data_IF_647023101271
#
_entry.id   IF_647023101271
#
_cell.length_a   1.000
_cell.length_b   1.000
_cell.length_c   1.000
_cell.angle_alpha   90.00
_cell.angle_beta   90.00
_cell.angle_gamma   90.00
#
_symmetry.space_group_name_H-M   'P 1'
#
loop_
_entity.id
_entity.type
_entity.pdbx_description
1 polymer ?
#
# COMPACT_ATOMS: atom_id res chain seq x y z
N UNK A 1 8.91 -11.82 -10.65
CA UNK A 1 9.93 -11.73 -9.56
C UNK A 1 10.33 -10.70 -10.02
N UNK A 2 10.94 -9.64 -8.91
CA UNK A 2 11.39 -8.62 -8.95
C UNK A 2 12.81 -8.63 -9.39
N UNK A 3 13.62 -8.12 -10.08
CA UNK A 3 14.74 -8.28 -10.59
C UNK A 3 16.09 -7.90 -9.29
N UNK A 4 16.45 -9.06 -8.83
CA UNK A 4 17.80 -8.61 -7.70
C UNK A 4 18.45 -7.31 -8.01
N UNK A 5 18.91 -6.79 -8.97
CA UNK A 5 19.06 -4.58 -8.73
C UNK A 5 18.41 -4.04 -8.61
N UNK A 6 16.56 -4.55 -8.71
CA UNK A 6 15.75 -3.23 -8.37
C UNK A 6 15.12 -3.74 -6.67
N UNK A 7 15.57 -4.52 -6.00
CA UNK A 7 15.32 -4.82 -4.54
C UNK A 7 16.02 -3.90 -3.73
N UNK A 8 16.88 -3.16 -3.83
CA UNK A 8 17.24 -1.58 -3.42
C UNK A 8 16.27 -0.31 -3.80
N UNK A 9 15.94 -0.50 -4.80
CA UNK A 9 15.05 0.47 -5.76
C UNK A 9 14.16 1.32 -4.57
N UNK A 10 14.10 2.52 -4.59
CA UNK A 10 12.83 3.24 -3.72
C UNK A 10 12.55 3.98 -5.11
N UNK A 11 11.45 3.77 -5.55
CA UNK A 11 10.53 4.18 -6.07
C UNK A 11 9.83 5.39 -6.15
N UNK A 12 9.56 5.49 -4.74
CA UNK A 12 9.08 6.65 -3.89
C UNK A 12 10.13 7.12 -3.08
N UNK A 13 10.80 8.08 -3.03
CA UNK A 13 11.19 8.63 -2.03
C UNK A 13 10.97 8.51 -0.65
N UNK A 14 10.10 8.68 -0.18
CA UNK A 14 9.43 8.52 1.02
C UNK A 14 9.04 6.79 1.83
N UNK A 15 9.19 6.02 1.06
CA UNK A 15 9.14 4.63 1.05
C UNK A 15 10.18 3.64 1.22
N UNK A 16 10.42 2.74 2.60
CA UNK A 16 11.14 1.86 1.76
C UNK A 16 11.84 0.90 0.63
N UNK A 17 12.79 0.71 0.24
CA UNK A 17 13.31 -0.42 -0.65
C UNK A 17 12.45 -1.31 -0.91
N UNK A 18 12.49 -2.16 -1.93
CA UNK A 18 11.38 -3.44 -2.47
C UNK A 18 11.85 -4.42 -0.95
N UNK A 19 13.27 -4.68 -0.97
CA UNK A 19 13.68 -5.44 0.07
C UNK A 19 12.88 -5.42 1.38
N UNK A 20 12.49 -4.30 2.05
CA UNK A 20 12.17 -3.98 3.45
C UNK A 20 10.83 -5.19 2.92
N UNK A 21 9.83 -4.34 2.55
CA UNK A 21 8.21 -5.39 2.18
C UNK A 21 8.64 -6.89 2.16
N UNK A 22 9.43 -7.56 1.77
CA UNK A 22 9.54 -8.27 1.35
C UNK A 22 9.64 -9.40 3.09
N UNK A 23 10.47 -8.52 3.75
CA UNK A 23 10.36 -9.17 5.35
C UNK A 23 9.44 -8.59 6.30
N UNK A 24 9.10 -7.34 5.81
CA UNK A 24 7.39 -7.01 6.71
C UNK A 24 6.15 -7.65 7.00
N UNK A 25 6.24 -8.65 5.28
CA UNK A 25 5.24 -9.59 5.27
C UNK A 25 4.84 -10.88 6.66
N UNK A 26 6.43 -11.69 6.46
CA UNK A 26 6.50 -13.03 7.24
C UNK A 26 6.44 -12.11 9.16
N UNK A 27 6.93 -11.03 8.86
CA UNK A 27 7.45 -10.60 10.74
C UNK A 27 6.09 -9.95 11.18
N UNK A 28 5.03 -9.70 10.20
CA UNK A 28 3.66 -8.79 10.75
C UNK A 28 2.72 -9.77 10.86
N UNK A 29 2.60 -10.74 10.34
CA UNK A 29 2.37 -12.59 10.60
C UNK A 29 2.84 -13.18 12.06
N UNK A 30 4.31 -13.21 11.76
CA UNK A 30 4.61 -13.28 13.42
C UNK A 30 4.62 -13.01 14.53
N UNK A 31 4.38 -11.17 14.43
CA UNK A 31 4.23 -10.25 15.39
C UNK A 31 2.75 -10.84 16.33
N UNK A 32 1.87 -10.83 15.30
CA UNK A 32 0.43 -11.21 15.54
C UNK A 32 0.41 -12.63 15.63
N UNK A 33 0.83 -13.51 15.37
CA UNK A 33 0.99 -15.23 16.17
C UNK A 33 1.43 -15.33 17.31
N UNK A 34 2.64 -14.57 17.57
CA UNK A 34 3.64 -14.39 18.84
C UNK A 34 2.35 -13.58 19.98
N UNK A 35 2.06 -12.13 19.55
CA UNK A 35 1.06 -12.46 20.55
C UNK A 35 -0.41 -13.05 20.75
N UNK A 36 -0.76 -13.93 19.74
CA UNK A 36 -2.09 -14.30 19.91
C UNK A 36 -1.95 -16.01 20.86
N UNK A 37 -0.60 -16.67 20.30
CA UNK A 37 -0.48 -17.71 20.79
C UNK A 37 0.88 -18.02 22.21
N UNK A 38 0.93 -16.43 22.84
CA UNK A 38 1.88 -16.08 23.77
C UNK A 38 3.72 -16.70 23.64
N UNK A 39 3.73 -17.23 22.49
CA UNK A 39 5.08 -17.60 22.17
C UNK A 39 6.41 -16.71 22.03
N UNK A 40 7.56 -17.85 22.10
CA UNK A 40 8.32 -17.03 21.26
C UNK A 40 8.33 -16.34 20.00
N UNK A 41 8.87 -14.83 19.64
CA UNK A 41 8.86 -14.93 18.14
C UNK A 41 9.90 -16.11 17.42
N UNK A 42 9.28 -15.97 16.12
CA UNK A 42 10.15 -16.98 15.09
C UNK A 42 11.69 -16.74 15.07
N UNK A 43 12.69 -17.14 14.98
CA UNK A 43 14.22 -17.02 14.81
C UNK A 43 13.87 -16.32 12.79
N UNK A 44 15.48 -15.25 13.20
CA UNK A 44 15.55 -14.36 13.82
C UNK A 44 14.54 -13.44 14.40
N UNK A 45 14.86 -13.72 15.72
CA UNK A 45 13.52 -12.46 16.64
C UNK A 45 13.69 -11.10 16.84
N UNK A 46 14.61 -10.15 16.24
CA UNK A 46 15.11 -9.50 16.17
C UNK A 46 15.00 -8.49 14.66
N UNK A 47 14.20 -9.53 13.81
CA UNK A 47 13.38 -8.73 12.70
C UNK A 47 12.27 -8.16 12.90
N UNK A 48 11.66 -8.36 14.18
CA UNK A 48 10.35 -8.09 14.26
C UNK A 48 10.52 -6.15 14.54
N UNK A 49 11.84 -6.16 15.06
CA UNK A 49 12.11 -4.67 15.67
C UNK A 49 12.99 -4.11 13.91
N UNK A 50 12.81 -4.69 12.88
CA UNK A 50 13.57 -4.25 12.01
C UNK A 50 12.44 -3.93 10.51
N UNK A 51 11.59 -4.74 10.79
CA UNK A 51 10.59 -4.79 9.66
C UNK A 51 8.89 -4.54 10.50
N UNK A 52 8.80 -4.51 11.83
CA UNK A 52 7.18 -4.38 12.17
C UNK A 52 6.57 -2.69 11.10
N UNK A 53 7.99 -1.44 11.34
CA UNK A 53 6.69 -0.74 10.80
C UNK A 53 7.30 -0.22 9.48
N UNK A 54 6.87 0.28 8.04
CA UNK A 54 6.75 1.16 7.51
C UNK A 54 7.43 2.51 7.61
N UNK A 55 8.35 3.15 6.16
CA UNK A 55 8.22 4.49 6.80
C UNK A 55 6.43 5.16 6.10
N UNK A 56 6.36 5.84 7.27
CA UNK A 56 4.92 6.86 7.47
C UNK A 56 5.24 8.47 7.22
N UNK A 57 5.52 8.85 6.33
CA UNK A 57 5.77 10.50 6.06
C UNK A 57 4.71 11.02 6.55
N UNK A 58 4.79 12.41 7.32
CA UNK A 58 4.29 13.51 7.75
C UNK A 58 3.13 13.91 6.59
N UNK A 59 1.92 13.22 6.68
CA UNK A 59 1.08 13.98 5.94
C UNK A 59 1.27 15.51 4.96
N UNK A 60 1.43 16.41 5.98
CA UNK A 60 1.36 18.11 6.22
C UNK A 60 2.90 18.50 5.35
N UNK A 61 4.11 18.00 6.18
CA UNK A 61 5.51 17.78 5.62
C UNK A 61 6.58 16.25 5.69
N UNK A 62 6.25 16.67 4.08
CA UNK A 62 7.46 15.40 3.54
C UNK A 62 9.25 15.34 4.18
N UNK A 63 8.90 16.41 4.79
CA UNK A 63 10.34 16.16 5.21
C UNK A 63 10.51 15.82 6.58
N UNK A 64 9.33 15.46 7.81
CA UNK A 64 8.99 14.66 8.74
C UNK A 64 9.15 13.79 8.38
N UNK A 65 9.77 12.66 9.11
CA UNK A 65 9.49 11.17 9.15
C UNK A 65 9.06 10.85 10.24
N UNK A 66 7.54 10.23 10.44
CA UNK A 66 6.87 10.09 12.11
C UNK A 66 8.00 8.59 12.34
N UNK A 67 7.91 8.38 13.77
CA UNK A 67 8.89 7.11 14.67
C UNK A 67 8.70 5.62 13.43
N UNK A 68 9.44 5.23 13.08
CA UNK A 68 9.45 4.46 12.03
C UNK A 68 10.77 3.55 12.61
N UNK A 69 10.63 2.14 11.99
CA UNK A 69 12.25 1.30 12.68
C UNK A 69 13.50 1.47 11.75
N UNK A 70 14.60 1.50 13.15
CA UNK A 70 15.58 1.82 12.38
C UNK A 70 15.95 0.93 11.31
N UNK A 71 16.23 1.16 10.13
CA UNK A 71 17.06 -0.20 8.85
C UNK A 71 18.28 -0.08 9.17
N UNK A 72 18.73 -1.43 9.44
CA UNK A 72 20.63 -1.45 9.37
C UNK A 72 21.50 -1.27 8.00
N UNK A 73 21.95 -0.88 8.95
CA UNK A 73 23.48 -0.61 8.30
C UNK A 73 23.49 -1.00 6.53
N UNK A 74 23.54 -2.31 7.24
CA UNK A 74 23.49 -3.36 6.54
C UNK A 74 22.40 -4.15 6.06
N UNK A 75 21.55 -3.94 4.53
CA UNK A 75 20.44 -4.96 4.26
C UNK A 75 20.70 -6.17 4.48
N UNK A 76 19.38 -6.74 4.81
CA UNK A 76 20.02 -8.03 5.23
C UNK A 76 19.93 -9.10 4.14
N UNK A 77 20.66 -10.28 3.82
CA UNK A 77 20.60 -11.34 2.88
C UNK A 77 19.37 -11.31 2.26
N UNK A 78 19.18 -11.40 0.87
CA UNK A 78 17.50 -12.26 0.58
C UNK A 78 17.86 -13.19 0.85
N UNK A 79 18.24 -14.04 0.97
CA UNK A 79 17.98 -15.67 1.14
C UNK A 79 17.86 -16.15 2.46
N UNK A 80 18.12 -15.21 3.57
CA UNK A 80 17.85 -15.41 5.12
C UNK A 80 16.56 -14.46 5.04
N UNK A 81 16.11 -13.84 4.78
CA UNK A 81 14.37 -12.66 4.55
C UNK A 81 13.70 -13.84 4.06
N UNK A 82 13.35 -14.77 3.08
CA UNK A 82 13.29 -16.07 2.57
C UNK A 82 13.33 -17.18 3.56
N UNK A 83 14.30 -17.44 4.04
CA UNK A 83 14.34 -18.16 4.92
C UNK A 83 13.38 -18.19 6.01
N UNK A 84 13.31 -17.06 6.68
CA UNK A 84 12.57 -16.32 7.61
C UNK A 84 11.02 -16.52 7.24
N UNK A 85 10.88 -16.05 6.32
CA UNK A 85 9.05 -16.28 5.70
C UNK A 85 9.47 -17.73 5.53
N UNK A 86 9.67 -18.69 4.67
CA UNK A 86 9.25 -20.01 5.11
C UNK A 86 9.38 -20.71 6.36
N UNK A 87 9.73 -20.21 7.37
CA UNK A 87 10.23 -21.09 9.34
C UNK A 87 8.74 -20.43 9.57
N UNK A 88 8.16 -18.96 9.35
CA UNK A 88 6.62 -18.22 9.59
C UNK A 88 5.95 -19.11 8.62
N UNK A 89 6.14 -19.46 7.41
CA UNK A 89 5.18 -20.60 7.06
C UNK A 89 5.08 -22.06 7.69
N UNK A 90 6.12 -22.28 7.86
CA UNK A 90 5.67 -23.93 8.57
C UNK A 90 5.18 -23.62 9.88
N UNK A 91 5.47 -22.29 10.63
CA UNK A 91 4.93 -22.27 11.96
C UNK A 91 3.08 -22.11 11.49
N UNK A 92 2.94 -21.25 10.79
CA UNK A 92 1.53 -21.05 10.59
C UNK A 92 1.06 -22.28 10.25
N UNK A 93 1.51 -23.62 9.10
CA UNK A 93 0.88 -24.80 8.54
C UNK A 93 0.92 -25.78 10.09
N UNK A 94 1.27 -25.45 10.98
CA UNK A 94 1.09 -26.51 12.34
C UNK A 94 0.67 -25.98 12.84
N UNK A 95 0.25 -24.47 13.01
CA UNK A 95 -1.17 -24.37 13.56
C UNK A 95 -2.50 -25.05 13.17
N UNK A 96 -2.55 -24.71 11.43
CA UNK A 96 -3.54 -25.54 11.03
C UNK A 96 -3.53 -26.87 11.41
N UNK A 97 -2.56 -27.67 11.14
CA UNK A 97 -2.79 -28.92 11.96
C UNK A 97 -2.86 -29.51 13.15
N UNK A 98 -3.03 -28.26 13.63
CA UNK A 98 -3.19 -28.65 15.45
C UNK A 98 -4.50 -28.41 14.98
N UNK A 99 -5.55 -27.82 14.36
CA UNK A 99 -6.42 -27.41 14.13
C UNK A 99 -6.88 -26.32 15.43
N UNK A 100 -6.00 -26.25 16.49
CA UNK A 100 -6.35 -24.36 16.74
C UNK A 100 -7.19 -23.25 16.50
N UNK A 101 -7.20 -22.99 15.47
CA UNK A 101 -7.19 -22.05 14.55
C UNK A 101 -8.95 -22.13 14.39
N UNK A 102 -9.27 -22.99 14.75
CA UNK A 102 -10.81 -23.34 14.42
C UNK A 102 -11.43 -23.46 16.07
N UNK A 103 -11.01 -23.60 17.22
CA UNK A 103 -10.94 -23.79 18.57
C UNK A 103 -10.84 -22.35 19.55
N UNK A 104 -9.82 -21.71 18.87
CA UNK A 104 -8.87 -20.53 19.78
C UNK A 104 -9.57 -19.34 18.65
N UNK A 105 -10.38 -18.73 18.83
CA UNK A 105 -10.53 -17.00 18.17
C UNK A 105 -9.79 -16.34 18.38
N UNK A 106 -8.78 -16.06 19.01
CA UNK A 106 -7.60 -15.06 19.15
C UNK A 106 -6.75 -15.74 17.98
N UNK A 107 -6.42 -16.92 18.00
CA UNK A 107 -5.24 -17.46 17.26
C UNK A 107 -6.08 -17.59 15.21
N UNK A 108 -7.64 -17.91 15.49
CA UNK A 108 -8.25 -17.75 14.16
C UNK A 108 -7.90 -16.05 13.31
N UNK A 109 -8.28 -15.13 14.33
CA UNK A 109 -7.84 -13.68 14.32
C UNK A 109 -6.61 -13.46 14.01
N UNK A 110 -5.85 -13.85 14.18
CA UNK A 110 -4.20 -13.21 14.00
C UNK A 110 -3.92 -13.83 12.49
N UNK A 111 -4.53 -15.57 12.41
CA UNK A 111 -3.96 -15.81 10.89
C UNK A 111 -4.94 -14.97 9.88
N UNK A 112 -6.03 -14.20 10.38
CA UNK A 112 -7.14 -13.68 9.60
C UNK A 112 -6.92 -12.09 9.42
N UNK A 113 -5.97 -11.51 9.86
CA UNK A 113 -5.42 -10.40 9.71
C UNK A 113 -3.97 -10.12 8.98
N UNK A 114 -3.50 -11.51 9.18
CA UNK A 114 -1.71 -11.74 8.55
C UNK A 114 -2.59 -11.69 6.96
N UNK A 115 -3.56 -12.62 6.99
CA UNK A 115 -3.75 -12.93 5.72
C UNK A 115 -4.91 -11.64 4.48
N UNK A 116 -5.09 -11.17 5.79
CA UNK A 116 -5.86 -9.71 4.83
C UNK A 116 -4.55 -8.76 4.65
N UNK A 117 -3.86 -8.58 5.52
CA UNK A 117 -2.49 -8.09 5.33
C UNK A 117 -2.01 -7.94 3.81
N UNK A 118 -1.59 -10.06 3.54
CA UNK A 118 -0.97 -9.96 2.57
C UNK A 118 -1.83 -9.82 1.38
N UNK A 119 -3.19 -10.15 1.34
CA UNK A 119 -3.98 -9.93 0.33
C UNK A 119 -4.17 -8.55 -0.45
N UNK A 120 -3.93 -7.33 0.85
CA UNK A 120 -4.15 -5.65 0.99
C UNK A 120 -3.12 -5.47 0.23
N UNK A 121 -1.70 -6.54 0.71
CA UNK A 121 -0.38 -5.76 0.08
C UNK A 121 -0.26 -5.85 -1.23
N UNK A 122 -1.09 -7.26 -2.08
CA UNK A 122 -1.56 -7.18 -3.49
C UNK A 122 -2.20 -6.02 -4.14
N UNK A 123 -2.90 -5.75 -3.48
CA UNK A 123 -4.35 -4.51 -3.93
C UNK A 123 -3.83 -2.78 -3.72
N UNK A 124 -2.61 -2.70 -2.33
CA UNK A 124 -2.68 -1.48 -1.86
C UNK A 124 -1.88 -1.39 -0.52
N UNK A 125 -0.56 0.05 -1.46
CA UNK A 125 -0.29 1.09 -0.52
C UNK A 125 -1.51 1.93 -0.09
N UNK A 126 -1.69 1.55 0.96
CA UNK A 126 -3.20 1.69 1.09
C UNK A 126 -4.26 1.07 2.34
N UNK A 127 -4.51 0.94 3.98
CA UNK A 127 -5.59 0.88 4.55
C UNK A 127 -5.72 -0.13 4.77
N UNK A 128 -5.29 -1.03 5.98
CA UNK A 128 -6.30 -2.00 6.67
C UNK A 128 -7.30 -1.59 6.89
N UNK A 129 -8.83 -1.54 7.09
CA UNK A 129 -9.82 -1.10 7.19
C UNK A 129 -10.26 -1.86 7.77
N UNK A 130 -10.34 -2.22 8.33
CA UNK A 130 -11.04 -3.30 9.80
C UNK A 130 -10.62 -3.09 11.00
N UNK A 131 -9.15 -2.28 11.32
CA UNK A 131 -8.26 -1.76 12.23
C UNK A 131 -9.29 -0.85 12.84
N UNK A 132 -9.67 0.21 12.03
CA UNK A 132 -10.24 1.68 11.74
C UNK A 132 -11.89 1.36 12.30
N UNK A 133 -12.33 0.05 12.12
CA UNK A 133 -13.54 0.25 12.27
C UNK A 133 -13.75 -0.68 14.06
N UNK A 134 -14.27 1.20 14.41
CA UNK A 134 -14.21 0.95 16.44
C UNK A 134 -15.62 0.66 16.32
N UNK A 135 -15.72 0.20 17.29
CA UNK A 135 -17.49 -0.32 18.22
C UNK A 135 -18.42 0.59 17.41
N UNK A 136 -19.49 -0.05 17.01
CA UNK A 136 -20.79 0.63 16.06
C UNK A 136 -20.71 1.62 16.97
N UNK A 137 -21.19 2.92 16.89
CA UNK A 137 -22.11 4.27 17.71
C UNK A 137 -22.86 4.75 17.10
N UNK A 138 -23.58 4.90 17.39
CA UNK A 138 -24.70 6.13 16.91
C UNK A 138 -24.38 7.51 16.54
N UNK A 139 -25.34 8.05 15.67
CA UNK A 139 -24.71 9.65 14.97
C UNK A 139 -25.69 10.12 14.51
N UNK A 140 -26.26 11.43 14.33
CA UNK A 140 -26.97 11.63 13.61
C UNK A 140 -26.30 12.49 12.35
N UNK A 141 -26.87 11.85 11.17
CA UNK A 141 -26.40 12.94 9.70
C UNK A 141 -27.31 13.77 9.30
N UNK A 142 -26.87 14.96 8.93
CA UNK A 142 -27.92 15.96 8.50
C UNK A 142 -28.45 15.25 6.93
N UNK A 143 -29.18 15.41 6.63
CA UNK A 143 -29.60 15.47 4.63
C UNK A 143 -28.43 15.55 4.08
N UNK A 144 -27.86 14.44 3.07
CA UNK A 144 -26.48 14.67 2.25
C UNK A 144 -27.05 14.31 0.61
N UNK A 145 -26.38 14.66 0.18
CA UNK A 145 -26.86 14.21 -1.59
C UNK A 145 -25.13 13.77 -2.01
N UNK A 146 -24.85 12.14 -2.16
CA UNK A 146 -24.17 11.64 -2.98
C UNK A 146 -23.99 11.26 -4.45
N UNK A 147 -22.95 11.42 -5.50
CA UNK A 147 -23.05 10.95 -6.88
C UNK A 147 -23.13 9.13 -6.55
N UNK A 148 -23.95 8.46 -7.29
CA UNK A 148 -24.33 6.74 -7.56
C UNK A 148 -22.72 6.70 -8.26
N UNK A 149 -21.85 7.52 -8.94
CA UNK A 149 -20.47 7.07 -9.15
C UNK A 149 -19.59 8.41 -8.89
N UNK A 150 -18.56 7.50 -9.10
CA UNK A 150 -16.38 8.66 -9.00
C UNK A 150 -17.14 9.61 -10.02
N UNK A 151 -15.98 10.78 -10.41
CA UNK A 151 -15.88 11.55 -10.80
C UNK A 151 -15.28 11.19 -12.19
N UNK A 152 -15.88 11.24 -13.12
CA UNK A 152 -14.91 10.87 -14.79
C UNK A 152 -13.72 11.49 -14.91
N UNK A 153 -12.80 10.71 -15.56
CA UNK A 153 -12.05 11.61 -16.26
C UNK A 153 -12.55 13.13 -16.90
N UNK A 154 -13.50 13.03 -17.84
CA UNK A 154 -13.58 13.91 -18.40
C UNK A 154 -14.18 15.04 -17.68
N UNK A 155 -15.14 14.71 -16.63
CA UNK A 155 -15.32 15.62 -15.56
C UNK A 155 -14.17 16.32 -15.06
N UNK A 156 -13.01 15.15 -14.77
CA UNK A 156 -11.83 15.89 -14.25
C UNK A 156 -10.94 16.74 -15.02
N UNK A 157 -11.00 16.38 -16.32
CA UNK A 157 -10.35 17.41 -17.60
C UNK A 157 -11.03 18.45 -17.95
N UNK A 158 -12.36 18.82 -17.68
CA UNK A 158 -12.94 19.86 -17.73
C UNK A 158 -12.59 21.00 -16.68
N UNK A 159 -12.77 20.29 -15.11
CA UNK A 159 -12.38 21.04 -14.16
C UNK A 159 -11.05 21.87 -14.55
N UNK A 160 -9.69 20.83 -14.62
CA UNK A 160 -8.50 21.52 -15.07
C UNK A 160 -8.34 22.44 -16.15
N UNK A 161 -9.09 22.54 -17.53
CA UNK A 161 -9.32 23.44 -18.26
C UNK A 161 -9.94 24.47 -18.13
N UNK A 162 -10.58 24.64 -16.91
CA UNK A 162 -11.74 25.94 -16.17
C UNK A 162 -10.75 26.94 -15.43
N UNK A 163 -9.76 25.35 -14.28
CA UNK A 163 -9.25 26.80 -13.06
C UNK A 163 -7.86 26.80 -13.85
N UNK A 164 -7.48 26.38 -15.32
CA UNK A 164 -6.22 26.79 -15.98
C UNK A 164 -4.72 26.31 -15.08
N UNK A 165 -5.02 25.55 -14.04
CA UNK A 165 -3.88 25.15 -13.42
C UNK A 165 -3.05 24.52 -14.29
N UNK A 166 -1.20 24.60 -14.32
CA UNK A 166 -0.53 23.66 -14.81
C UNK A 166 -0.59 22.47 -14.15
N UNK A 167 -0.90 22.01 -13.24
CA UNK A 167 -0.18 20.77 -12.85
C UNK A 167 -0.98 19.65 -13.06
N UNK A 168 -1.08 18.67 -13.72
CA UNK A 168 -1.86 17.19 -14.23
C UNK A 168 -1.52 16.30 -13.11
N UNK A 169 -2.66 15.65 -13.33
CA UNK A 169 -2.41 14.08 -12.21
C UNK A 169 -1.10 13.67 -12.32
N UNK A 170 -0.23 13.12 -11.71
CA UNK A 170 0.84 11.81 -11.74
C UNK A 170 0.38 10.76 -12.76
N UNK A 171 -0.81 10.21 -12.98
CA UNK A 171 -1.25 9.40 -13.77
C UNK A 171 -0.95 9.50 -15.25
N UNK A 172 -1.23 11.01 -15.39
CA UNK A 172 -1.55 11.71 -17.02
C UNK A 172 0.26 12.23 -17.09
N UNK A 173 0.07 12.18 -18.85
CA UNK A 173 1.31 12.79 -19.37
C UNK A 173 1.03 13.64 -20.53
N UNK A 174 1.72 15.10 -20.68
CA UNK A 174 1.88 15.50 -21.97
C UNK A 174 2.72 15.18 -23.18
N UNK A 175 1.71 14.94 -23.94
CA UNK A 175 2.00 14.71 -25.34
C UNK A 175 3.16 16.23 -25.73
N UNK A 176 2.70 17.18 -25.75
CA UNK A 176 3.62 18.66 -26.20
C UNK A 176 3.58 19.85 -25.35
N UNK A 177 4.44 20.32 -25.53
CA UNK A 177 4.52 21.51 -24.07
C UNK A 177 4.08 22.95 -25.06
N UNK A 178 2.86 23.35 -24.33
CA UNK A 178 2.51 24.86 -25.14
C UNK A 178 1.60 25.15 -23.67
N UNK A 179 1.42 26.85 -24.08
CA UNK A 179 0.90 27.77 -23.29
C UNK A 179 -0.33 28.35 -22.80
N UNK A 180 -0.29 29.04 -21.53
CA UNK A 180 -1.34 28.98 -20.63
C UNK A 180 -2.92 28.97 -21.51
N UNK A 181 -3.30 29.40 -22.10
CA UNK A 181 -4.54 29.38 -22.91
C UNK A 181 -5.05 28.45 -23.90
N UNK A 182 -5.59 27.26 -23.30
CA UNK A 182 -5.93 26.12 -24.19
C UNK A 182 -7.40 26.32 -23.93
N UNK A 183 -8.21 25.93 -24.95
CA UNK A 183 -9.50 25.16 -25.28
C UNK A 183 -9.65 24.17 -24.47
N UNK A 184 -10.92 23.54 -23.96
CA UNK A 184 -11.08 22.00 -23.58
C UNK A 184 -11.04 21.01 -24.76
N UNK A 185 -11.07 21.32 -25.82
CA UNK A 185 -10.96 20.71 -26.64
C UNK A 185 -9.48 20.03 -26.74
N UNK A 186 -8.45 20.95 -26.81
CA UNK A 186 -7.15 21.44 -27.23
C UNK A 186 -6.73 20.36 -25.88
N UNK A 187 -7.04 20.75 -24.63
CA UNK A 187 -6.52 19.91 -23.79
C UNK A 187 -6.58 18.57 -23.91
N UNK A 188 -7.80 18.27 -24.08
CA UNK A 188 -7.59 16.97 -24.52
C UNK A 188 -7.34 16.26 -25.39
N UNK A 189 -7.03 16.68 -26.29
CA UNK A 189 -5.97 16.17 -27.88
C UNK A 189 -4.66 15.64 -27.20
N UNK A 190 -4.10 16.68 -26.06
CA UNK A 190 -2.56 16.69 -25.56
C UNK A 190 -2.31 15.71 -24.50
N UNK A 191 -3.72 15.50 -23.94
CA UNK A 191 -3.18 14.80 -23.00
C UNK A 191 -3.51 13.50 -22.58
N UNK A 192 -2.99 12.04 -22.31
CA UNK A 192 -2.74 10.68 -22.56
C UNK A 192 -2.80 10.26 -20.87
N UNK A 193 -3.53 8.89 -20.54
CA UNK A 193 -3.27 8.55 -19.15
C UNK A 193 -2.11 7.20 -19.17
N UNK A 194 -1.79 7.21 -18.48
CA UNK A 194 -0.41 6.09 -18.14
C UNK A 194 -1.32 4.95 -17.61
N UNK A 195 -0.65 3.57 -18.61
CA UNK A 195 -1.67 2.34 -18.43
C UNK A 195 -0.28 1.65 -17.65
N UNK A 196 -0.18 0.63 -17.61
CA UNK A 196 0.90 -0.80 -17.44
C UNK A 196 0.78 -1.14 -19.28
N UNK A 197 -0.04 -0.55 -20.41
CA UNK A 197 0.42 -1.31 -21.49
C UNK A 197 0.64 0.37 -22.17
N UNK A 198 1.14 0.97 -21.45
CA UNK A 198 1.31 2.19 -22.22
C UNK A 198 0.28 3.38 -22.41
N UNK A 199 0.79 4.54 -22.83
CA UNK A 199 -0.18 5.60 -23.08
C UNK A 199 -1.47 5.93 -23.65
N UNK A 200 -2.88 5.96 -22.70
CA UNK A 200 -3.62 5.90 -23.59
C UNK A 200 -4.14 7.51 -23.84
N UNK A 201 -4.65 7.57 -25.07
CA UNK A 201 -5.34 9.15 -25.24
C UNK A 201 -6.28 9.49 -24.30
N UNK A 202 -6.28 10.98 -23.85
CA UNK A 202 -7.40 11.08 -22.98
C UNK A 202 -8.85 11.19 -23.52
N UNK A 203 -8.90 11.70 -24.77
CA UNK A 203 -9.99 11.55 -25.54
C UNK A 203 -10.72 10.05 -26.11
N UNK A 204 -10.14 8.96 -25.44
CA UNK A 204 -10.64 7.21 -25.76
C UNK A 204 -10.90 7.03 -24.41
N UNK A 205 -10.88 8.36 -23.19
CA UNK A 205 -10.89 7.52 -21.53
C UNK A 205 -12.41 8.58 -21.18
N UNK A 206 -12.76 9.35 -22.41
CA UNK A 206 -13.72 10.53 -21.36
C UNK A 206 -15.38 9.50 -21.87
N UNK A 207 -15.25 9.02 -20.23
CA UNK A 207 -16.41 8.59 -19.90
C UNK A 207 -18.10 9.72 -19.66
#
# INVERSE_FOLDING_TARGET
MIPPDALMEQPIPLRNPLLSYLGHMPTFEDIHLTRATNSKPTEPAYYHQIFERGIDPDADDPSKLNDHSELPDVFLCLEDILQYREHVKARIMALYESETPYTDRCIGRALWIGFEHEGGFELTIGFSDEFFEREPYEITVPPIKAQGRPVSNGEYAKYLADVKEPQIPATWSKTRDARSDEEYTTFVARHSIKTVWGPVPLSQTLD
#
